data_IF_001301905839
#
_entry.id   IF_001301905839
#
_cell.length_a   1.000
_cell.length_b   1.000
_cell.length_c   1.000
_cell.angle_alpha   90.00
_cell.angle_beta   90.00
_cell.angle_gamma   90.00
#
_symmetry.space_group_name_H-M   'P 1'
#
loop_
_entity.id
_entity.type
_entity.pdbx_description
1 polymer ?
#
# COMPACT_ATOMS: atom_id res chain seq x y z
N UNK A 1 12.02 8.45 -16.90
CA UNK A 1 12.82 6.89 -16.91
C UNK A 1 12.48 6.56 -18.68
N UNK A 2 11.80 6.83 -19.48
CA UNK A 2 12.00 6.17 -20.71
C UNK A 2 12.81 6.91 -21.52
N UNK A 3 13.35 8.46 -21.70
CA UNK A 3 14.80 9.40 -22.28
C UNK A 3 16.26 8.44 -21.82
N UNK A 4 16.22 7.41 -20.39
CA UNK A 4 17.09 6.56 -20.25
C UNK A 4 17.05 5.19 -20.59
N UNK A 5 16.55 4.74 -21.45
CA UNK A 5 15.79 3.27 -22.18
C UNK A 5 15.23 2.26 -21.23
N UNK A 6 14.43 3.33 -20.40
CA UNK A 6 13.80 2.61 -19.02
C UNK A 6 12.70 2.32 -19.73
N UNK A 7 11.42 1.07 -19.49
CA UNK A 7 10.05 0.72 -19.92
C UNK A 7 9.26 1.20 -18.80
N UNK A 8 8.43 2.02 -19.12
CA UNK A 8 7.58 2.32 -17.23
C UNK A 8 5.73 1.62 -17.19
N UNK A 9 5.73 0.77 -16.69
CA UNK A 9 4.66 -0.06 -16.43
C UNK A 9 3.56 1.15 -15.73
N UNK A 10 2.44 1.48 -16.16
CA UNK A 10 1.60 2.29 -15.39
C UNK A 10 0.63 1.97 -15.53
N UNK A 11 -0.16 2.17 -14.13
CA UNK A 11 -1.23 2.36 -14.47
C UNK A 11 -2.79 2.45 -15.58
N UNK A 12 -3.60 1.27 -15.84
CA UNK A 12 -3.61 1.96 -17.00
C UNK A 12 -5.30 2.44 -17.09
N UNK A 13 -6.17 2.75 -16.19
CA UNK A 13 -6.56 4.23 -15.36
C UNK A 13 -5.90 5.16 -15.16
N UNK A 14 -4.60 5.45 -15.10
CA UNK A 14 -3.87 6.30 -14.84
C UNK A 14 -4.27 7.04 -12.79
N UNK A 15 -4.68 5.83 -12.05
CA UNK A 15 -5.05 5.81 -10.96
C UNK A 15 -4.36 5.80 -9.97
N UNK A 16 -4.54 5.97 -8.57
CA UNK A 16 -3.30 5.55 -7.56
C UNK A 16 -3.53 4.29 -7.42
N UNK A 17 -2.10 3.52 -7.20
CA UNK A 17 -1.75 2.25 -7.02
C UNK A 17 -1.27 1.58 -5.27
N UNK A 18 -1.54 1.25 -4.50
CA UNK A 18 -0.83 0.55 -3.43
C UNK A 18 -0.20 0.20 -3.30
N UNK A 19 1.18 0.44 -2.53
CA UNK A 19 2.62 -0.10 -2.28
C UNK A 19 2.62 -1.48 -2.92
N UNK A 20 1.44 -2.39 -1.69
CA UNK A 20 1.16 -3.81 -2.53
C UNK A 20 1.13 -4.27 -3.56
N UNK A 21 0.45 -3.64 -4.24
CA UNK A 21 -0.28 -3.18 -5.75
C UNK A 21 0.88 -3.96 -6.15
N UNK A 22 2.21 -2.76 -6.43
CA UNK A 22 3.12 -2.70 -7.05
C UNK A 22 4.03 -3.49 -6.38
N UNK A 23 4.15 -3.92 -4.82
CA UNK A 23 5.23 -5.07 -4.83
C UNK A 23 4.78 -6.58 -5.62
N UNK A 24 3.88 -7.01 -5.24
CA UNK A 24 2.72 -7.75 -6.09
C UNK A 24 2.94 -7.97 -7.59
N UNK A 25 3.05 -6.70 -8.30
CA UNK A 25 3.01 -6.91 -9.33
C UNK A 25 4.56 -6.85 -10.44
N UNK A 26 5.72 -6.10 -9.23
CA UNK A 26 7.29 -6.77 -9.58
C UNK A 26 7.55 -8.12 -9.73
N UNK A 27 6.81 -8.75 -8.71
CA UNK A 27 7.15 -10.46 -8.08
C UNK A 27 6.53 -11.04 -9.46
N UNK A 28 5.34 -10.60 -9.45
CA UNK A 28 4.07 -11.37 -10.80
C UNK A 28 5.52 -11.83 -12.25
N UNK A 29 5.72 -10.16 -12.54
CA UNK A 29 6.29 -9.85 -13.43
C UNK A 29 7.28 -10.20 -14.28
N UNK A 30 8.52 -10.51 -12.52
CA UNK A 30 9.63 -11.15 -12.60
C UNK A 30 9.43 -12.89 -12.48
N UNK A 31 8.60 -13.25 -12.21
CA UNK A 31 7.96 -14.82 -12.23
C UNK A 31 7.72 -15.07 -14.21
N UNK A 32 7.07 -13.99 -14.88
CA UNK A 32 6.62 -14.54 -16.15
C UNK A 32 7.63 -14.33 -17.23
N UNK A 33 9.06 -13.16 -16.84
CA UNK A 33 9.82 -12.92 -17.58
C UNK A 33 11.61 -12.80 -17.43
N UNK A 34 12.46 -12.89 -18.36
CA UNK A 34 13.59 -13.00 -17.84
C UNK A 34 14.46 -11.73 -17.64
N UNK A 35 13.35 -10.38 -18.81
CA UNK A 35 14.04 -9.20 -18.36
C UNK A 35 13.41 -9.00 -16.64
N UNK A 36 13.82 -8.00 -15.74
CA UNK A 36 13.31 -7.83 -14.76
C UNK A 36 13.28 -6.31 -14.29
N UNK A 37 12.01 -6.08 -13.55
CA UNK A 37 11.48 -5.20 -13.41
C UNK A 37 11.31 -4.79 -11.48
N UNK A 38 11.61 -3.85 -11.19
CA UNK A 38 12.03 -3.25 -10.50
C UNK A 38 10.51 -1.73 -9.67
N UNK A 39 10.33 -1.61 -8.95
CA UNK A 39 8.94 -0.05 -8.82
C UNK A 39 9.67 1.19 -8.29
N UNK A 40 9.43 1.95 -8.13
CA UNK A 40 9.47 3.70 -7.86
C UNK A 40 7.88 3.65 -7.33
N UNK A 41 8.02 4.40 -6.03
CA UNK A 41 6.23 4.28 -5.30
C UNK A 41 6.80 5.98 -5.22
N UNK A 42 5.73 7.04 -5.32
CA UNK A 42 6.08 8.23 -4.80
C UNK A 42 4.99 8.61 -3.80
N UNK A 43 5.30 8.59 -2.46
CA UNK A 43 4.53 8.57 -1.51
C UNK A 43 5.13 8.91 -0.25
N UNK A 44 4.09 10.02 0.38
CA UNK A 44 4.89 10.88 2.12
C UNK A 44 4.51 9.25 3.16
N UNK A 45 3.91 8.17 2.58
CA UNK A 45 3.34 6.97 3.54
C UNK A 45 1.80 7.73 4.27
N UNK A 46 2.04 7.61 6.04
CA UNK A 46 1.06 8.13 6.79
C UNK A 46 1.62 9.85 7.52
N UNK A 47 3.00 9.94 6.67
CA UNK A 47 3.24 11.62 7.07
C UNK A 47 2.24 12.77 6.75
N UNK A 48 1.82 14.35 7.08
CA UNK A 48 1.61 14.63 6.73
C UNK A 48 1.35 14.98 5.28
N UNK A 49 0.04 15.94 4.65
CA UNK A 49 -0.61 15.79 3.33
C UNK A 49 0.90 17.05 2.57
N UNK A 50 1.94 17.93 3.38
CA UNK A 50 2.78 18.82 2.81
C UNK A 50 4.05 18.01 2.10
N UNK A 51 4.12 16.42 3.39
CA UNK A 51 5.80 15.91 3.06
C UNK A 51 5.65 14.96 1.99
N UNK A 52 6.77 15.06 0.98
CA UNK A 52 6.68 13.92 -0.26
C UNK A 52 7.40 12.91 0.09
N UNK A 53 7.89 11.92 -0.73
CA UNK A 53 8.49 10.46 -0.16
C UNK A 53 8.82 10.03 -1.29
N UNK A 54 10.01 9.17 -1.58
CA UNK A 54 10.02 7.85 -2.84
C UNK A 54 10.56 6.81 -1.60
N UNK A 55 9.25 5.39 -2.29
CA UNK A 55 10.12 4.06 -1.92
C UNK A 55 10.63 3.41 -3.13
N UNK A 56 11.59 2.77 -2.84
CA UNK A 56 12.25 2.22 -3.95
C UNK A 56 11.87 0.59 -3.67
N UNK A 57 11.39 0.09 -4.09
CA UNK A 57 11.26 -1.47 -4.43
C UNK A 57 11.86 -2.72 -5.19
N UNK A 58 12.84 -3.27 -4.82
CA UNK A 58 14.05 -4.42 -5.62
C UNK A 58 12.83 -5.28 -6.25
N UNK A 59 13.71 -6.33 -7.34
CA UNK A 59 12.98 -6.98 -8.28
C UNK A 59 13.11 -8.30 -7.26
N UNK A 60 12.92 -8.46 -5.63
CA UNK A 60 11.84 -9.06 -5.55
C UNK A 60 10.77 -8.66 -5.02
N UNK A 61 10.16 -8.04 -5.01
CA UNK A 61 8.77 -7.06 -4.42
C UNK A 61 8.72 -5.81 -3.55
N UNK A 62 10.17 -6.13 -2.91
CA UNK A 62 10.37 -5.96 -1.56
C UNK A 62 10.76 -4.74 -0.96
N UNK A 63 10.84 -3.94 -0.29
CA UNK A 63 11.24 -2.44 -0.13
C UNK A 63 12.68 -2.61 -0.31
N UNK A 64 13.57 -1.87 -0.57
CA UNK A 64 15.48 -2.18 -0.38
C UNK A 64 15.85 -1.69 0.63
N UNK A 65 16.60 -2.10 1.50
CA UNK A 65 17.43 -2.31 2.07
C UNK A 65 17.91 -0.17 2.22
N UNK A 66 18.67 -0.20 3.79
CA UNK A 66 19.55 1.42 3.98
C UNK A 66 20.62 1.20 2.89
N UNK A 67 21.56 0.26 2.77
CA UNK A 67 22.58 0.17 1.57
C UNK A 67 22.19 0.77 0.54
N UNK A 68 21.55 0.12 -0.04
CA UNK A 68 20.59 0.40 -1.89
C UNK A 68 20.22 1.96 -1.86
N UNK A 69 19.16 2.17 -0.45
CA UNK A 69 18.19 3.98 -0.33
C UNK A 69 19.64 4.69 -0.17
N UNK A 70 20.93 4.31 0.59
CA UNK A 70 21.53 5.28 0.86
C UNK A 70 22.09 5.84 -0.28
N UNK A 71 22.37 4.62 -1.30
CA UNK A 71 23.49 4.96 -2.78
C UNK A 71 22.80 5.53 -3.29
N UNK A 72 21.13 5.60 -3.22
CA UNK A 72 20.22 5.92 -4.28
C UNK A 72 20.19 7.34 -3.80
N UNK A 73 20.01 8.09 -2.57
CA UNK A 73 20.03 9.06 -1.98
C UNK A 73 21.44 9.96 -2.92
N UNK A 74 22.49 9.60 -2.35
CA UNK A 74 23.55 9.69 -2.57
C UNK A 74 23.53 10.64 -4.12
N UNK A 75 23.49 9.16 -4.87
CA UNK A 75 23.49 9.96 -6.32
C UNK A 75 22.84 10.42 -6.92
N UNK A 76 21.54 10.80 -6.38
CA UNK A 76 20.27 11.22 -6.72
C UNK A 76 20.56 12.97 -5.65
N UNK A 77 21.54 12.64 -5.07
CA UNK A 77 22.08 14.41 -4.61
C UNK A 77 23.19 14.93 -5.18
N UNK A 78 24.18 13.97 -5.73
CA UNK A 78 25.24 14.61 -6.93
C UNK A 78 24.77 14.53 -8.06
N UNK A 79 23.39 14.21 -8.72
CA UNK A 79 22.66 14.63 -10.01
C UNK A 79 21.77 15.69 -9.99
N UNK A 80 21.50 16.08 -8.49
CA UNK A 80 20.56 17.17 -8.56
C UNK A 80 21.87 18.56 -8.42
N UNK A 81 22.82 18.67 -7.62
CA UNK A 81 24.22 19.41 -7.53
C UNK A 81 24.71 19.73 -9.14
N UNK A 82 24.67 18.81 -9.89
CA UNK A 82 25.24 18.85 -11.15
C UNK A 82 24.43 19.88 -12.06
N UNK A 83 22.96 19.44 -11.93
CA UNK A 83 21.55 20.19 -12.26
C UNK A 83 21.60 21.43 -11.98
N UNK A 84 22.13 21.94 -10.82
CA UNK A 84 21.91 23.29 -10.53
C UNK A 84 23.20 23.94 -11.07
N UNK A 85 24.39 23.50 -11.80
CA UNK A 85 25.32 23.71 -11.71
C UNK A 85 25.24 24.24 -13.90
N UNK A 86 24.42 22.76 -14.28
CA UNK A 86 24.91 22.88 -15.58
C UNK A 86 22.85 22.50 -16.20
N UNK A 87 22.96 23.41 -17.40
CA UNK A 87 21.74 22.79 -18.26
C UNK A 87 21.53 21.63 -19.11
N UNK A 88 22.67 20.99 -18.35
CA UNK A 88 22.53 19.73 -19.40
C UNK A 88 21.34 18.65 -19.18
N UNK A 89 20.67 18.57 -17.48
CA UNK A 89 19.50 17.69 -17.47
C UNK A 89 17.79 17.76 -18.83
N UNK A 90 17.94 16.48 -18.99
CA UNK A 90 17.23 16.36 -20.20
C UNK A 90 15.90 16.41 -19.20
N UNK A 91 15.15 17.51 -18.94
CA UNK A 91 13.73 17.10 -19.23
C UNK A 91 13.03 16.74 -20.46
N UNK A 92 11.92 16.08 -20.15
CA UNK A 92 10.50 16.17 -21.38
C UNK A 92 9.41 15.97 -20.70
N UNK A 93 8.22 16.56 -21.50
CA UNK A 93 7.04 17.18 -21.23
C UNK A 93 6.38 15.69 -21.43
N UNK A 94 5.83 15.27 -21.15
CA UNK A 94 4.81 13.83 -20.59
C UNK A 94 4.16 13.17 -22.01
N UNK A 95 4.02 14.40 -22.62
CA UNK A 95 3.29 14.41 -24.09
C UNK A 95 4.60 14.38 -24.93
N UNK A 96 5.79 14.10 -24.91
CA UNK A 96 6.97 13.79 -25.99
C UNK A 96 7.15 12.14 -25.25
N UNK A 97 7.04 11.78 -24.62
CA UNK A 97 7.21 10.54 -24.36
C UNK A 97 6.37 9.49 -25.22
N UNK A 98 7.43 8.47 -25.58
CA UNK A 98 7.33 7.37 -27.04
C UNK A 98 6.31 6.80 -26.45
N UNK A 99 5.03 6.27 -26.60
CA UNK A 99 3.90 5.36 -26.14
C UNK A 99 4.67 4.38 -25.51
N UNK A 100 5.31 3.42 -26.54
CA UNK A 100 5.98 2.30 -26.67
C UNK A 100 6.75 2.32 -24.96
N UNK A 101 7.42 3.13 -24.49
CA UNK A 101 7.71 3.51 -23.38
C UNK A 101 7.15 3.52 -22.14
N UNK A 102 5.68 3.49 -22.68
CA UNK A 102 5.15 3.18 -21.14
C UNK A 102 3.69 2.31 -21.69
N UNK A 103 3.76 1.18 -20.99
CA UNK A 103 2.77 -0.48 -20.65
C UNK A 103 1.97 -0.17 -19.85
N UNK A 104 0.22 -0.04 -20.74
CA UNK A 104 -0.79 0.29 -19.64
C UNK A 104 -0.69 -0.97 -18.44
N UNK A 105 -0.54 -1.50 -17.46
CA UNK A 105 -0.50 -2.37 -17.06
C UNK A 105 -2.35 -2.35 -15.76
N UNK A 106 -3.01 -3.36 -15.36
CA UNK A 106 -3.80 -3.42 -14.20
C UNK A 106 -3.81 -3.97 -13.45
N UNK A 107 -2.83 -3.04 -12.31
CA UNK A 107 -2.52 -3.37 -10.94
C UNK A 107 -3.53 -4.00 -10.45
N UNK A 108 -4.83 -2.71 -10.20
CA UNK A 108 -5.75 -3.38 -9.40
C UNK A 108 -6.47 -4.73 -9.73
N UNK A 109 -7.40 -4.78 -10.67
CA UNK A 109 -7.49 -6.26 -11.44
C UNK A 109 -6.92 -7.65 -10.75
N UNK A 110 -6.17 -7.41 -11.47
CA UNK A 110 -4.68 -8.80 -10.88
C UNK A 110 -4.70 -8.66 -9.44
N UNK A 111 -4.51 -7.56 -8.88
CA UNK A 111 -4.32 -7.60 -7.48
C UNK A 111 -5.51 -8.56 -6.94
N UNK A 112 -6.58 -7.89 -7.12
CA UNK A 112 -8.09 -7.94 -6.35
C UNK A 112 -8.10 -9.51 -6.89
N UNK A 113 -7.99 -10.00 -8.12
CA UNK A 113 -8.08 -11.33 -8.75
C UNK A 113 -7.43 -12.49 -7.24
N UNK A 114 -6.04 -12.36 -7.23
CA UNK A 114 -5.20 -13.15 -6.42
C UNK A 114 -5.40 -12.68 -4.90
N UNK A 115 -6.40 -12.01 -4.56
CA UNK A 115 -6.50 -12.36 -3.35
C UNK A 115 -7.25 -13.63 -2.53
N UNK A 116 -7.87 -14.45 -3.34
CA UNK A 116 -8.74 -15.21 -3.50
C UNK A 116 -7.88 -16.74 -3.42
N UNK A 117 -6.26 -16.37 -3.87
CA UNK A 117 -5.23 -17.47 -3.98
C UNK A 117 -4.63 -17.39 -2.34
N UNK A 118 -4.68 -16.15 -1.52
CA UNK A 118 -4.24 -15.59 0.00
C UNK A 118 -5.19 -15.87 0.88
N UNK A 119 -6.83 -15.43 0.47
CA UNK A 119 -7.67 -15.30 1.49
C UNK A 119 -8.61 -16.14 1.36
N UNK A 120 -9.17 -17.07 2.23
CA UNK A 120 -10.31 -18.10 2.21
C UNK A 120 -11.40 -16.80 1.96
N UNK A 121 -11.91 -16.29 0.99
CA UNK A 121 -12.95 -15.12 0.49
C UNK A 121 -14.39 -15.97 0.62
N UNK A 122 -14.72 -17.21 0.49
CA UNK A 122 -15.96 -17.97 0.48
C UNK A 122 -16.17 -18.04 2.00
N UNK A 123 -14.94 -18.55 2.77
CA UNK A 123 -15.73 -18.32 4.18
C UNK A 123 -15.95 -17.05 4.50
N UNK A 124 -15.09 -15.88 4.47
CA UNK A 124 -15.85 -14.80 4.75
C UNK A 124 -17.13 -14.40 4.46
N UNK A 125 -17.17 -14.49 3.54
CA UNK A 125 -18.90 -14.16 2.34
C UNK A 125 -19.85 -15.18 2.99
N UNK A 126 -19.09 -16.37 3.32
CA UNK A 126 -20.42 -17.24 4.34
C UNK A 126 -20.63 -16.77 5.52
N UNK A 127 -19.68 -16.44 6.21
CA UNK A 127 -19.41 -15.71 7.25
C UNK A 127 -20.62 -14.23 7.78
N UNK A 128 -20.54 -13.74 6.43
CA UNK A 128 -20.94 -12.20 6.53
C UNK A 128 -21.01 -11.28 7.30
N UNK A 129 -20.28 -10.82 7.78
CA UNK A 129 -19.73 -10.08 8.55
C UNK A 129 -19.94 -8.89 8.21
N UNK A 130 -20.69 -7.58 8.89
CA UNK A 130 -20.36 -5.98 8.29
C UNK A 130 -19.24 -5.91 9.05
N UNK A 131 -18.60 -5.28 7.75
CA UNK A 131 -17.41 -4.56 7.75
C UNK A 131 -17.28 -3.12 7.30
N UNK A 132 -16.56 -1.97 8.32
CA UNK A 132 -16.47 -0.64 8.29
C UNK A 132 -15.06 -0.81 7.54
N UNK A 133 -15.12 0.02 6.54
CA UNK A 133 -13.61 0.65 5.60
C UNK A 133 -13.69 1.91 5.81
N UNK A 134 -12.61 2.45 6.61
CA UNK A 134 -11.95 3.58 6.43
C UNK A 134 -10.56 3.68 5.54
N UNK A 135 -10.77 4.37 4.13
CA UNK A 135 -9.93 4.40 3.24
C UNK A 135 -8.64 4.94 3.91
N UNK A 136 -8.72 6.06 4.66
CA UNK A 136 -8.27 7.26 5.42
C UNK A 136 -7.58 8.35 4.04
N UNK A 137 -8.64 8.21 3.22
CA UNK A 137 -8.41 8.70 1.66
C UNK A 137 -7.35 8.18 0.92
N UNK A 138 -6.77 7.66 1.30
CA UNK A 138 -5.20 6.87 0.41
C UNK A 138 -6.24 5.86 -1.03
N UNK A 139 -4.73 5.59 -1.53
CA UNK A 139 -4.42 5.40 -3.07
C UNK A 139 -5.22 3.54 -2.57
N UNK A 140 -5.77 2.99 -2.37
CA UNK A 140 -6.99 1.78 -2.33
C UNK A 140 -8.10 2.02 -2.06
N UNK A 141 -8.79 2.81 -1.99
CA UNK A 141 -10.55 3.22 -1.87
C UNK A 141 -10.77 2.44 -3.05
N UNK A 142 -10.62 2.32 -4.32
CA UNK A 142 -10.96 1.82 -6.01
C UNK A 142 -10.47 0.08 -5.21
N UNK A 143 -10.02 0.10 -4.86
CA UNK A 143 -9.53 -1.35 -4.34
C UNK A 143 -10.74 -2.22 -3.63
N UNK A 144 -11.01 -1.58 -2.93
CA UNK A 144 -12.12 -1.47 -1.70
C UNK A 144 -13.49 -1.89 -2.70
N UNK A 145 -14.13 -1.45 -2.69
CA UNK A 145 -14.49 -1.15 -4.21
C UNK A 145 -14.82 -2.52 -5.21
N UNK A 146 -13.61 -2.95 -5.43
CA UNK A 146 -13.39 -3.57 -6.34
C UNK A 146 -13.56 -5.39 -5.45
N UNK A 147 -13.26 -5.21 -4.30
CA UNK A 147 -13.09 -6.61 -3.35
C UNK A 147 -14.37 -6.37 -3.01
N UNK A 148 -15.25 -5.32 -2.61
CA UNK A 148 -16.41 -6.14 -2.06
C UNK A 148 -17.44 -6.16 -3.29
N UNK A 149 -17.24 -5.63 -5.14
CA UNK A 149 -17.94 -6.35 -6.19
C UNK A 149 -17.92 -7.54 -6.11
N UNK A 150 -16.69 -7.91 -6.27
CA UNK A 150 -16.05 -9.16 -6.54
C UNK A 150 -16.24 -10.71 -6.04
N UNK A 151 -16.58 -10.22 -4.78
CA UNK A 151 -16.75 -10.92 -3.55
C UNK A 151 -17.60 -11.39 -2.69
N UNK A 152 -18.99 -9.95 -3.38
CA UNK A 152 -20.18 -9.56 -2.69
C UNK A 152 -19.76 -9.39 -1.50
N UNK A 153 -19.04 -9.16 -0.32
CA UNK A 153 -18.66 -8.75 1.25
C UNK A 153 -19.90 -7.81 1.22
N UNK A 154 -20.12 -7.38 2.28
CA UNK A 154 -20.78 -6.51 3.31
C UNK A 154 -19.62 -5.23 4.14
N UNK A 155 -19.78 -4.32 2.71
CA UNK A 155 -18.44 -3.59 3.30
C UNK A 155 -19.31 -2.29 3.40
N UNK A 156 -19.26 -1.39 4.33
CA UNK A 156 -19.15 -0.04 4.19
C UNK A 156 -17.94 0.78 4.06
N UNK A 157 -17.95 1.65 3.09
CA UNK A 157 -16.73 2.36 2.85
C UNK A 157 -16.88 3.62 3.25
N UNK A 158 -15.96 4.36 3.64
CA UNK A 158 -16.20 5.87 3.95
C UNK A 158 -14.84 6.29 3.74
N UNK A 159 -14.21 7.56 3.73
CA UNK A 159 -13.33 8.53 3.04
C UNK A 159 -12.75 7.43 1.54
N UNK A 160 -13.60 7.51 1.00
CA UNK A 160 -13.04 6.75 -0.73
C UNK A 160 -12.95 7.65 -1.70
N UNK A 161 -13.45 9.36 -1.38
CA UNK A 161 -12.93 10.52 -2.21
C UNK A 161 -11.60 11.18 -2.07
N UNK A 162 -11.48 11.57 -3.13
CA UNK A 162 -9.62 12.06 -3.05
C UNK A 162 -9.56 12.75 -2.19
N UNK A 163 -9.44 13.48 -1.49
CA UNK A 163 -9.10 15.06 -0.69
C UNK A 163 -7.54 15.23 -0.65
N UNK A 164 -6.59 15.77 -1.28
CA UNK A 164 -5.48 16.01 -0.87
C UNK A 164 -4.91 16.41 0.12
N UNK A 165 -6.34 17.32 0.91
CA UNK A 165 -6.02 17.93 2.00
C UNK A 165 -5.93 17.66 3.44
N UNK A 166 -6.59 16.11 3.28
CA UNK A 166 -7.06 15.31 4.12
C UNK A 166 -7.82 15.96 5.01
N UNK A 167 -8.92 16.70 4.51
CA UNK A 167 -9.55 17.77 5.62
C UNK A 167 -10.93 16.87 6.71
N UNK A 168 -10.77 15.65 6.51
CA UNK A 168 -11.73 14.83 6.93
C UNK A 168 -11.33 14.58 8.48
N UNK A 169 -9.69 14.19 8.53
CA UNK A 169 -8.96 13.87 9.50
C UNK A 169 -8.86 14.80 10.94
N UNK A 170 -9.22 13.94 12.10
CA UNK A 170 -8.90 14.62 13.15
C UNK A 170 -7.12 14.55 13.08
N UNK A 171 -6.76 15.64 13.88
CA UNK A 171 -5.38 15.79 14.46
C UNK A 171 -4.95 14.65 15.25
N UNK A 172 -3.81 14.21 14.98
CA UNK A 172 -2.96 13.24 15.97
C UNK A 172 -2.70 13.66 16.91
N UNK A 173 -2.27 13.07 17.94
CA UNK A 173 -1.63 13.32 19.39
C UNK A 173 -0.78 15.14 19.77
N UNK A 174 0.46 14.61 17.97
CA UNK A 174 1.24 15.87 18.20
C UNK A 174 0.65 17.13 17.43
N UNK A 175 -0.98 17.06 17.08
CA UNK A 175 -1.48 18.28 16.72
C UNK A 175 -1.31 18.12 15.05
N UNK A 176 -0.90 17.63 14.39
CA UNK A 176 -0.61 17.33 12.90
C UNK A 176 -1.75 16.32 12.31
N UNK A 177 -2.06 16.50 11.14
CA UNK A 177 -2.85 15.81 9.89
C UNK A 177 -2.03 14.26 9.66
N UNK A 178 -1.95 13.17 10.40
CA UNK A 178 -1.35 12.11 10.12
C UNK A 178 -1.97 10.99 9.76
N UNK A 179 -1.64 10.05 9.22
CA UNK A 179 -2.84 8.68 8.72
C UNK A 179 -2.03 7.58 9.15
N UNK A 180 -1.74 7.72 10.35
CA UNK A 180 -1.53 6.11 10.86
C UNK A 180 -2.17 5.53 11.73
N UNK A 181 -2.93 4.33 11.51
CA UNK A 181 -3.93 3.52 11.58
C UNK A 181 -3.26 2.85 12.70
N UNK A 182 -2.21 2.79 13.39
CA UNK A 182 -2.10 2.53 14.92
C UNK A 182 -2.21 3.49 15.91
N UNK A 183 -3.14 4.99 15.56
CA UNK A 183 -3.33 5.80 16.37
C UNK A 183 -4.69 6.11 16.31
N UNK A 184 -5.24 5.90 17.72
CA UNK A 184 -6.55 5.75 17.99
C UNK A 184 -7.31 7.37 17.81
N UNK A 185 -6.68 8.49 17.92
CA UNK A 185 -6.70 9.51 16.77
C UNK A 185 -7.51 9.59 15.35
N UNK A 186 -6.53 8.83 14.71
CA UNK A 186 -6.31 8.44 13.40
C UNK A 186 -7.27 7.85 13.20
N UNK A 187 -7.62 6.87 14.11
CA UNK A 187 -8.80 5.74 13.58
C UNK A 187 -10.19 6.34 14.55
N UNK A 188 -10.69 7.53 15.08
CA UNK A 188 -11.51 7.91 15.52
C UNK A 188 -13.02 7.73 15.11
N UNK A 189 -12.88 7.48 13.61
CA UNK A 189 -13.81 7.59 12.63
C UNK A 189 -14.90 6.45 12.71
N UNK A 190 -13.95 5.66 13.09
CA UNK A 190 -14.08 3.89 12.70
C UNK A 190 -14.27 3.05 14.21
N UNK A 191 -13.91 3.78 15.27
CA UNK A 191 -13.92 3.61 16.49
C UNK A 191 -15.14 3.84 17.32
N UNK A 192 -15.24 5.15 17.06
CA UNK A 192 -16.99 6.10 17.30
C UNK A 192 -18.38 5.18 16.85
N UNK A 193 -17.94 4.21 15.28
CA UNK A 193 -19.18 3.81 14.77
C UNK A 193 -19.24 2.58 15.09
N UNK A 194 -18.28 1.22 15.39
CA UNK A 194 -17.78 -0.22 15.60
C UNK A 194 -18.91 -0.28 16.32
N UNK A 195 -19.91 0.12 16.82
CA UNK A 195 -21.36 -0.59 17.34
C UNK A 195 -22.01 -1.02 16.49
N UNK A 196 -22.26 -0.43 15.26
CA UNK A 196 -23.29 -1.03 14.17
C UNK A 196 -22.14 -1.64 13.26
N UNK A 197 -21.18 -2.21 13.31
CA UNK A 197 -20.50 -3.56 12.54
C UNK A 197 -20.05 -4.23 13.62
N UNK A 198 -19.44 -5.38 12.59
CA UNK A 198 -18.51 -6.37 13.23
C UNK A 198 -17.06 -6.41 13.50
N UNK A 199 -16.64 -5.50 12.20
CA UNK A 199 -15.33 -5.37 12.60
C UNK A 199 -14.84 -3.92 11.81
N UNK A 200 -14.13 -3.26 11.87
CA UNK A 200 -13.67 -1.90 11.32
C UNK A 200 -12.29 -1.96 10.93
N UNK A 201 -12.05 -1.39 10.23
CA UNK A 201 -10.25 -1.55 9.44
C UNK A 201 -9.98 -0.52 9.16
N UNK A 202 -8.67 0.54 8.78
CA UNK A 202 -8.11 1.13 8.33
C UNK A 202 -6.94 0.74 7.66
N UNK A 203 -6.63 1.86 6.48
CA UNK A 203 -5.21 1.49 5.55
C UNK A 203 -4.71 3.19 5.61
N UNK A 204 -3.11 2.88 5.97
CA UNK A 204 -2.45 4.77 5.61
C UNK A 204 -2.63 4.85 4.10
N UNK A 205 -2.35 6.09 3.88
CA UNK A 205 -2.46 6.26 2.16
C UNK A 205 -1.67 5.30 1.28
N UNK A 206 -0.68 4.93 1.66
CA UNK A 206 -0.25 3.84 0.52
C UNK A 206 -0.45 2.37 0.67
N UNK A 207 -1.34 1.97 1.65
CA UNK A 207 -1.67 0.72 1.96
C UNK A 207 -0.52 -0.16 2.42
N UNK A 208 0.62 -0.06 2.93
CA UNK A 208 1.43 -0.74 3.80
C UNK A 208 1.22 -0.47 5.16
N UNK A 209 0.40 -0.33 5.60
CA UNK A 209 0.18 -0.37 7.08
C UNK A 209 -2.01 -0.92 7.08
N UNK A 210 -2.24 -1.11 8.13
CA UNK A 210 -3.32 -1.29 8.52
C UNK A 210 -3.82 -1.36 10.15
N UNK A 211 -4.94 -0.76 10.52
CA UNK A 211 -5.73 -0.77 11.75
C UNK A 211 -6.75 -1.61 11.86
N UNK A 212 -6.93 -2.21 12.99
CA UNK A 212 -8.53 -3.29 13.18
C UNK A 212 -9.12 -2.64 14.09
N UNK A 213 -10.46 -2.55 14.14
CA UNK A 213 -10.96 -2.44 15.77
C UNK A 213 -12.17 -3.36 15.13
N UNK A 214 -12.42 -3.81 16.62
CA UNK A 214 -13.20 -4.70 17.03
C UNK A 214 -14.43 -3.88 18.65
N UNK A 215 -15.07 -4.61 19.08
CA UNK A 215 -16.08 -3.80 19.92
C UNK A 215 -15.25 -3.88 21.36
N UNK A 216 -14.11 -4.25 21.30
CA UNK A 216 -13.11 -3.98 22.32
C UNK A 216 -12.19 -2.91 21.97
N UNK A 217 -12.07 -2.03 20.84
CA UNK A 217 -11.32 -1.21 20.45
C UNK A 217 -10.13 -1.51 19.85
N UNK A 218 -9.18 -0.77 19.53
CA UNK A 218 -8.10 -1.16 18.66
C UNK A 218 -7.33 -2.14 18.77
N UNK A 219 -6.95 -3.02 17.71
CA UNK A 219 -6.40 -4.27 18.26
C UNK A 219 -4.86 -3.74 17.77
N UNK A 220 -3.75 -4.21 18.82
CA UNK A 220 -2.60 -3.94 18.83
C UNK A 220 -1.88 -4.38 17.38
N UNK A 221 -0.87 -4.19 16.42
CA UNK A 221 -0.52 -5.07 15.91
C UNK A 221 0.19 -5.91 16.16
N UNK A 222 1.08 -6.05 16.92
CA UNK A 222 1.30 -7.86 17.59
C UNK A 222 0.42 -8.62 17.72
N UNK A 223 -0.81 -8.62 18.14
CA UNK A 223 -2.06 -9.22 18.61
C UNK A 223 -2.56 -9.70 17.08
N UNK A 224 -2.71 -8.58 16.43
CA UNK A 224 -3.17 -9.20 14.85
C UNK A 224 -2.34 -9.87 14.25
N UNK A 225 -0.34 -9.50 14.17
CA UNK A 225 0.52 -10.41 13.07
C UNK A 225 0.54 -11.61 14.07
N UNK A 226 0.55 -11.84 15.00
CA UNK A 226 0.51 -13.34 15.68
C UNK A 226 -0.98 -13.91 14.94
N UNK A 227 -2.13 -13.53 15.21
CA UNK A 227 -3.51 -14.11 14.37
C UNK A 227 -3.16 -14.58 13.15
N UNK A 228 -2.76 -13.55 12.41
CA UNK A 228 -2.31 -13.49 10.83
C UNK A 228 -1.15 -14.40 10.68
N UNK A 229 -0.22 -14.61 11.28
CA UNK A 229 1.29 -16.03 11.06
C UNK A 229 0.10 -16.90 11.62
N UNK A 230 -0.79 -17.54 12.75
CA UNK A 230 -1.29 -18.45 12.93
C UNK A 230 -2.37 -19.00 12.05
N UNK A 231 -3.17 -17.96 11.35
CA UNK A 231 -3.79 -18.41 10.10
C UNK A 231 -3.51 -18.86 8.47
N UNK A 232 -2.35 -17.98 8.20
CA UNK A 232 -1.18 -18.96 7.00
C UNK A 232 -1.08 -19.84 7.51
N UNK A 233 -0.04 -20.10 8.64
CA UNK A 233 0.77 -21.44 8.71
C UNK A 233 0.14 -22.83 8.73
N UNK A 234 -1.28 -22.59 9.36
CA UNK A 234 -2.11 -23.45 9.69
C UNK A 234 -3.36 -24.06 8.13
N UNK A 235 -3.34 -22.83 7.00
CA UNK A 235 -4.32 -22.89 6.31
C UNK A 235 -3.38 -22.60 5.12
N UNK A 236 -1.95 -22.52 5.17
CA UNK A 236 -1.43 -22.79 3.74
C UNK A 236 -0.31 -23.48 3.48
N UNK A 237 -0.24 -24.74 4.72
CA UNK A 237 1.21 -26.07 4.71
C UNK A 237 1.94 -25.47 4.94
N UNK A 238 2.86 -24.38 5.30
CA UNK A 238 3.65 -23.28 5.58
C UNK A 238 4.74 -23.76 6.97
N UNK A 239 4.43 -25.41 7.20
CA UNK A 239 4.32 -25.74 8.03
C UNK A 239 6.29 -26.32 8.59
N UNK A 240 7.04 -25.86 7.43
CA UNK A 240 8.50 -25.98 7.31
C UNK A 240 9.06 -24.81 7.04
N UNK A 241 8.46 -23.61 7.02
CA UNK A 241 8.86 -22.40 6.69
C UNK A 241 9.19 -21.46 8.31
N UNK A 242 9.79 -20.59 8.03
CA UNK A 242 10.04 -19.77 9.70
C UNK A 242 9.72 -18.62 9.25
N UNK A 243 9.31 -17.61 10.47
CA UNK A 243 8.98 -16.68 10.75
C UNK A 243 9.82 -15.55 11.31
N UNK A 244 10.42 -14.83 10.61
CA UNK A 244 11.17 -13.56 10.71
C UNK A 244 10.38 -12.99 11.46
N UNK A 245 11.22 -12.12 12.29
CA UNK A 245 10.51 -11.72 13.42
C UNK A 245 11.64 -10.34 14.21
N UNK A 246 11.57 -9.15 14.57
CA UNK A 246 12.48 -7.85 15.32
C UNK A 246 12.28 -8.30 16.82
N UNK A 247 12.94 -8.30 17.72
CA UNK A 247 12.70 -7.75 18.94
C UNK A 247 11.55 -7.25 19.57
N UNK A 248 11.39 -6.02 18.08
CA UNK A 248 10.28 -5.71 18.94
C UNK A 248 8.42 -5.93 18.81
N UNK A 249 8.65 -7.36 18.47
CA UNK A 249 7.51 -8.20 18.35
C UNK A 249 7.35 -8.83 19.54
N UNK A 250 5.70 -9.00 19.65
CA UNK A 250 5.59 -10.20 20.51
C UNK A 250 6.37 -11.55 20.71
N UNK A 251 6.26 -12.16 21.66
CA UNK A 251 6.77 -13.68 21.81
C UNK A 251 5.66 -14.46 21.73
N UNK A 252 4.58 -14.14 21.44
CA UNK A 252 3.48 -15.04 21.38
C UNK A 252 2.93 -15.63 20.41
#
# INVERSE_FOLDING_TARGET
LPIYGVTAMVDCDMAFVPTPSVSRAIIRYNEEHDDKADGIIITPSHNPPDNGGIKYNTIIGGPADTVVTKWIEMRANEYLTAYCESEDFKRISIDNIEPSAQVPYDYKGLYVEELGDVINMEAIKAAGPKVLVDTLGGSGASYWNAIKERYGLDLTIIHDDYDPTFSFMTYDHDGKVRMDCSSTYVMASVINRIGDFDLAVGNDPDYDRYGIVVSSGLISANTFLTLAARYLFTTRGWKHKGVGKTVVCTTM
#
